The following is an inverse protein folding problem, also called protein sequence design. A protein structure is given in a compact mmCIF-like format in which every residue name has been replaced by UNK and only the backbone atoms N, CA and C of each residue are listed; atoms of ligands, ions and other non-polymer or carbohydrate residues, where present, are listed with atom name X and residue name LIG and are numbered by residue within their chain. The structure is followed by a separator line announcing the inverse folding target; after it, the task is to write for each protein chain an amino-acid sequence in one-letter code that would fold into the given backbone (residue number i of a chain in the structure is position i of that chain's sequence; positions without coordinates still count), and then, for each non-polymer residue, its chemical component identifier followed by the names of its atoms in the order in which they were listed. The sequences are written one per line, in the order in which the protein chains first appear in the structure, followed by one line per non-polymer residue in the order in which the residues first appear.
data_IF_128670301899
#
_entry.id   IF_128670301899
#
_cell.length_a   1.000
_cell.length_b   1.000
_cell.length_c   1.000
_cell.angle_alpha   90.00
_cell.angle_beta   90.00
_cell.angle_gamma   90.00
#
_symmetry.space_group_name_H-M   'P 1'
#
loop_
_entity.id
_entity.type
_entity.pdbx_description
1 polymer ?
#
# COMPACT_ATOMS: atom_id res chain seq x y z
N UNK A 1 11.21 20.43 4.16
CA UNK A 1 9.83 19.88 3.38
C UNK A 1 9.35 21.00 3.73
N UNK A 2 8.48 21.40 3.03
CA UNK A 2 7.23 22.64 3.48
C UNK A 2 6.08 21.88 3.36
N UNK A 3 4.91 22.05 4.11
CA UNK A 3 3.40 21.92 4.53
C UNK A 3 2.69 21.08 2.50
N UNK A 4 3.26 21.76 1.41
CA UNK A 4 2.43 21.92 0.76
C UNK A 4 3.50 20.28 -0.22
N UNK A 5 4.23 20.38 0.27
CA UNK A 5 4.97 18.52 -0.24
C UNK A 5 4.59 17.42 0.87
N UNK A 6 4.84 18.18 2.08
CA UNK A 6 4.12 16.76 3.00
C UNK A 6 2.53 16.63 2.57
N UNK A 7 1.77 17.70 2.21
CA UNK A 7 0.59 16.92 1.85
C UNK A 7 0.46 16.40 0.86
N UNK A 8 1.24 17.00 -0.01
CA UNK A 8 1.20 16.43 -1.83
C UNK A 8 1.65 14.44 -1.44
N UNK A 9 2.67 14.24 -0.27
CA UNK A 9 2.77 12.87 -0.09
C UNK A 9 2.06 11.92 0.27
N UNK A 10 0.85 12.76 1.57
CA UNK A 10 -0.50 12.06 2.16
C UNK A 10 -1.08 12.03 1.31
N UNK A 11 -1.31 12.54 0.41
CA UNK A 11 -2.24 12.46 -0.76
C UNK A 11 -2.02 11.23 -1.87
N UNK A 12 -0.92 11.42 -2.10
CA UNK A 12 -0.30 10.27 -2.72
C UNK A 12 -0.06 8.88 -2.05
N UNK A 13 -0.11 8.67 -0.84
CA UNK A 13 -0.18 7.64 0.03
C UNK A 13 -1.71 7.15 0.33
N UNK A 14 -2.76 8.67 0.28
CA UNK A 14 -4.09 8.25 0.40
C UNK A 14 -4.45 7.80 -0.75
N UNK A 15 -4.05 7.98 -1.87
CA UNK A 15 -4.58 7.40 -3.65
C UNK A 15 -4.17 6.20 -3.62
N UNK A 16 -2.93 5.95 -3.30
CA UNK A 16 -2.35 4.39 -3.44
C UNK A 16 -3.37 3.49 -2.25
N UNK A 17 -3.80 3.75 -1.75
CA UNK A 17 -4.37 3.16 -0.18
C UNK A 17 -5.61 2.82 -0.74
N UNK A 18 -6.78 4.06 -1.63
CA UNK A 18 -7.65 3.95 -2.11
C UNK A 18 -8.14 2.89 -3.39
N UNK A 19 -6.87 3.24 -3.91
CA UNK A 19 -6.36 2.47 -5.22
C UNK A 19 -6.18 0.79 -4.67
N UNK A 20 -5.85 0.78 -3.73
CA UNK A 20 -5.67 -1.17 -3.64
C UNK A 20 -7.16 -1.09 -2.93
N UNK A 21 -7.59 -0.33 -2.29
CA UNK A 21 -9.12 -0.80 -1.75
C UNK A 21 -10.07 -1.12 -3.28
N UNK A 22 -10.14 -0.07 -3.78
CA UNK A 22 -10.69 -0.70 -5.42
C UNK A 22 -9.92 -1.53 -6.29
N UNK A 23 -9.02 -2.28 -6.39
CA UNK A 23 -8.04 -2.97 -6.60
C UNK A 23 -9.08 -4.40 -5.84
N UNK A 24 -8.67 -4.48 -4.76
CA UNK A 24 -9.57 -5.63 -3.79
C UNK A 24 -10.81 -5.77 -4.11
N UNK A 25 -11.63 -4.69 -4.53
CA UNK A 25 -13.27 -5.29 -4.43
C UNK A 25 -13.54 -5.40 -5.95
N UNK A 26 -12.82 -5.05 -7.16
CA UNK A 26 -12.38 -5.60 -8.27
C UNK A 26 -12.01 -6.77 -8.35
N UNK A 27 -11.25 -7.86 -7.48
CA UNK A 27 -10.82 -8.62 -7.39
C UNK A 27 -11.65 -9.86 -6.48
N UNK A 28 -12.53 -9.18 -5.76
CA UNK A 28 -13.43 -9.90 -5.26
C UNK A 28 -14.69 -9.86 -5.88
N UNK A 29 -15.30 -9.24 -7.08
CA UNK A 29 -16.36 -9.63 -8.39
C UNK A 29 -15.33 -11.26 -8.94
N UNK A 30 -14.68 -11.13 -9.19
CA UNK A 30 -13.66 -12.10 -10.09
C UNK A 30 -13.24 -13.68 -9.47
N UNK A 31 -13.08 -13.58 -8.27
CA UNK A 31 -12.64 -14.75 -7.51
C UNK A 31 -13.58 -15.72 -7.34
N UNK A 32 -13.22 -17.00 -7.54
CA UNK A 32 -14.09 -18.11 -7.95
C UNK A 32 -14.19 -18.69 -6.52
N UNK A 33 -13.64 -18.19 -5.73
CA UNK A 33 -13.47 -19.13 -4.03
C UNK A 33 -13.93 -18.45 -3.15
N UNK A 34 -15.06 -18.75 -2.23
CA UNK A 34 -15.58 -18.18 -0.96
C UNK A 34 -14.19 -17.51 0.19
N UNK A 35 -13.41 -18.45 -0.15
CA UNK A 35 -12.04 -18.35 0.94
C UNK A 35 -11.33 -17.14 0.58
N UNK A 36 -11.55 -16.94 -0.78
CA UNK A 36 -10.39 -16.33 -1.33
C UNK A 36 -11.03 -14.98 -1.27
N UNK A 37 -12.58 -14.36 -1.63
CA UNK A 37 -13.21 -13.39 -1.19
C UNK A 37 -12.99 -12.93 0.37
N UNK A 38 -12.81 -13.70 1.28
CA UNK A 38 -12.63 -13.51 2.22
C UNK A 38 -11.77 -12.54 2.82
N UNK A 39 -10.34 -13.23 2.40
CA UNK A 39 -8.76 -12.82 2.36
C UNK A 39 -9.14 -11.23 1.89
N UNK A 40 -9.67 -10.95 0.47
CA UNK A 40 -9.74 -9.86 0.03
C UNK A 40 -10.46 -9.02 0.26
N UNK A 41 -12.02 -9.37 0.98
CA UNK A 41 -12.57 -8.13 2.27
C UNK A 41 -11.87 -7.67 3.61
N UNK A 42 -10.85 -8.78 3.64
CA UNK A 42 -10.06 -8.28 5.01
C UNK A 42 -8.97 -7.48 4.59
N UNK A 43 -8.84 -7.61 3.35
CA UNK A 43 -7.59 -6.53 3.05
C UNK A 43 -8.02 -5.69 2.79
N UNK A 44 -9.37 -5.16 1.88
CA UNK A 44 -9.86 -4.14 1.52
C UNK A 44 -10.29 -2.90 2.63
N UNK A 45 -10.69 -4.20 3.98
CA UNK A 45 -10.71 -3.16 5.64
C UNK A 45 -9.74 -2.52 6.17
N UNK A 46 -8.31 -3.20 5.97
CA UNK A 46 -7.31 -2.90 6.39
C UNK A 46 -6.79 -2.03 5.53
N UNK A 47 -6.57 -1.78 4.36
CA UNK A 47 -6.39 -0.44 3.29
C UNK A 47 -7.35 0.65 3.60
N UNK A 48 -9.04 0.58 3.98
CA UNK A 48 -9.71 1.38 4.58
C UNK A 48 -9.46 1.61 5.61
N UNK A 49 -9.06 1.33 6.57
CA UNK A 49 -8.06 2.28 7.94
C UNK A 49 -6.69 2.88 7.41
N UNK A 50 -5.98 2.07 6.64
CA UNK A 50 -5.02 2.89 6.46
C UNK A 50 -5.29 4.08 5.90
N UNK A 51 -6.22 4.24 4.58
CA UNK A 51 -6.68 6.14 4.74
C UNK A 51 -7.49 7.28 5.85
N UNK A 52 -8.06 6.13 6.15
CA UNK A 52 -8.53 6.76 7.60
C UNK A 52 -7.22 7.46 8.40
N UNK A 53 -6.40 6.45 8.67
CA UNK A 53 -5.02 6.69 9.68
C UNK A 53 -3.97 7.73 9.22
N UNK A 54 -4.06 7.83 7.40
CA UNK A 54 -3.17 8.57 6.64
C UNK A 54 -3.69 10.01 6.84
N UNK A 55 -4.92 10.06 6.53
CA UNK A 55 -5.97 11.29 6.59
C UNK A 55 -5.94 12.00 8.26
N UNK A 56 -5.78 10.95 9.03
CA UNK A 56 -5.24 11.58 10.73
C UNK A 56 -3.86 11.97 10.76
N UNK A 57 -3.15 11.52 10.42
CA UNK A 57 -1.67 12.48 10.32
C UNK A 57 -1.79 13.71 9.56
N UNK A 58 -2.16 14.10 8.88
CA UNK A 58 -2.71 14.72 7.58
C UNK A 58 -2.33 16.21 8.61
N UNK A 59 -3.31 16.27 9.42
CA UNK A 59 -3.29 16.61 10.66
C UNK A 59 -2.37 17.31 11.93
N UNK A 60 -1.42 16.38 11.96
CA UNK A 60 -0.93 15.85 13.24
C UNK A 60 0.62 16.12 12.71
N UNK A 61 0.67 15.55 11.92
CA UNK A 61 1.92 15.43 11.27
C UNK A 61 3.03 16.29 10.80
N UNK A 62 2.52 17.58 10.56
CA UNK A 62 3.31 18.74 10.03
C UNK A 62 4.03 19.25 10.81
N UNK A 63 3.50 19.70 12.11
CA UNK A 63 4.42 20.09 13.44
C UNK A 63 5.83 19.88 13.71
N UNK A 64 5.69 18.25 13.09
CA UNK A 64 6.35 16.91 13.63
C UNK A 64 8.03 17.30 12.33
N UNK A 65 7.50 17.84 11.41
CA UNK A 65 8.36 17.69 10.21
C UNK A 65 9.56 18.98 10.17
N UNK A 66 9.72 20.07 11.48
CA UNK A 66 10.63 21.12 11.08
C UNK A 66 11.92 20.91 11.35
N UNK A 67 12.87 19.92 11.86
CA UNK A 67 13.90 19.65 11.65
C UNK A 67 15.03 18.79 10.69
N UNK A 68 14.48 18.23 9.72
CA UNK A 68 15.34 17.80 8.32
C UNK A 68 14.79 18.30 7.24
N UNK A 69 15.92 18.69 6.54
CA UNK A 69 15.88 19.20 4.86
C UNK A 69 16.04 17.24 4.28
N UNK A 70 14.77 16.80 3.90
CA UNK A 70 14.40 15.59 3.43
C UNK A 70 14.51 15.92 1.84
N UNK A 71 15.32 15.14 1.12
CA UNK A 71 15.11 15.65 -0.05
C UNK A 71 14.53 14.66 -0.81
N UNK A 72 13.96 15.45 -2.75
CA UNK A 72 12.76 14.82 -3.04
C UNK A 72 12.59 13.08 -2.95
N UNK A 73 11.26 12.62 -2.54
CA UNK A 73 10.83 11.77 -2.67
C UNK A 73 10.66 10.39 -4.08
N UNK A 74 11.20 10.92 -4.99
CA UNK A 74 10.61 10.84 -5.95
C UNK A 74 9.58 9.54 -6.55
N UNK A 75 8.79 10.11 -5.80
CA UNK A 75 7.38 9.48 -6.06
C UNK A 75 6.96 8.78 -6.92
N UNK A 76 7.58 9.04 -8.38
CA UNK A 76 7.40 7.90 -9.39
C UNK A 76 7.84 6.41 -9.11
N UNK A 77 8.94 6.53 -8.04
CA UNK A 77 9.73 5.20 -8.17
C UNK A 77 8.93 4.38 -7.21
N UNK A 78 7.51 4.50 -7.00
CA UNK A 78 6.45 3.78 -5.92
C UNK A 78 5.64 3.75 -6.76
N UNK A 79 5.22 4.18 -8.04
CA UNK A 79 4.29 4.17 -9.00
C UNK A 79 4.88 2.56 -9.20
N UNK A 80 3.00 1.89 -9.17
CA UNK A 80 3.33 0.35 -10.12
C UNK A 80 2.00 0.92 -11.64
N UNK A 81 3.14 0.51 -12.73
CA UNK A 81 2.45 0.61 -14.00
C UNK A 81 1.64 -0.87 -13.89
N UNK A 82 0.43 -0.66 -13.40
CA UNK A 82 -0.84 -1.86 -13.68
C UNK A 82 -1.24 -1.20 -14.65
N UNK A 83 -0.81 -2.38 -15.90
CA UNK A 83 -1.22 -1.91 -17.18
C UNK A 83 -2.77 -2.58 -17.03
N UNK A 84 -3.83 -2.23 -16.47
CA UNK A 84 -5.01 -2.92 -16.56
C UNK A 84 -5.62 -3.57 -17.59
N UNK A 85 -4.82 -4.22 -18.14
CA UNK A 85 -5.21 -5.33 -19.80
C UNK A 85 -6.48 -5.90 -19.32
N UNK A 86 -7.69 -5.58 -20.18
CA UNK A 86 -9.13 -5.92 -20.04
C UNK A 86 -9.29 -7.82 -19.71
N UNK A 87 -7.68 -8.24 -19.66
CA UNK A 87 -7.63 -10.19 -19.82
C UNK A 87 -6.39 -10.07 -19.13
N UNK A 88 -6.62 -9.65 -17.77
CA UNK A 88 -5.74 -10.33 -16.68
C UNK A 88 -6.28 -11.51 -16.48
N UNK A 89 -5.36 -12.61 -16.37
CA UNK A 89 -5.66 -13.85 -15.96
C UNK A 89 -5.34 -13.74 -14.10
N UNK A 90 -5.59 -14.80 -13.44
CA UNK A 90 -5.63 -14.55 -12.00
C UNK A 90 -4.03 -14.42 -11.37
N UNK A 91 -3.38 -15.43 -12.09
CA UNK A 91 -1.77 -15.31 -12.00
C UNK A 91 -1.36 -13.30 -12.13
N UNK A 92 -1.90 -12.82 -13.64
CA UNK A 92 -1.25 -11.67 -13.39
C UNK A 92 -1.54 -10.24 -12.42
N UNK A 93 -2.85 -10.88 -11.78
CA UNK A 93 -3.23 -10.26 -10.81
C UNK A 93 -2.56 -10.74 -9.59
N UNK A 94 -2.55 -11.78 -9.07
CA UNK A 94 -1.78 -11.67 -8.16
C UNK A 94 -0.14 -11.18 -7.85
N UNK A 95 0.33 -11.48 -9.23
CA UNK A 95 1.98 -10.74 -9.89
C UNK A 95 1.93 -8.84 -9.44
N UNK A 96 0.70 -8.21 -9.97
CA UNK A 96 0.16 -6.78 -9.66
C UNK A 96 0.38 -6.43 -8.64
N UNK A 97 -0.81 -7.35 -7.62
CA UNK A 97 -0.75 -7.14 -5.99
C UNK A 97 0.50 -7.09 -5.33
N UNK A 98 1.27 -8.13 -5.19
CA UNK A 98 2.80 -8.24 -5.15
C UNK A 98 3.38 -7.16 -4.86
N UNK A 99 3.43 -6.43 -6.34
CA UNK A 99 3.77 -5.03 -6.80
C UNK A 99 3.06 -4.03 -6.31
N UNK A 100 2.08 -4.20 -5.91
CA UNK A 100 1.54 -2.76 -5.42
C UNK A 100 1.81 -2.52 -3.47
N UNK A 101 1.87 -3.70 -2.59
CA UNK A 101 2.04 -4.24 -1.53
C UNK A 101 3.72 -3.88 -1.92
N UNK A 102 4.70 -4.03 -2.40
CA UNK A 102 5.84 -3.59 -1.95
C UNK A 102 6.20 -2.43 -2.73
N UNK A 103 5.83 -1.84 -3.46
CA UNK A 103 5.80 -0.15 -3.45
C UNK A 103 5.22 0.34 -2.59
N UNK A 104 4.23 0.24 -1.88
CA UNK A 104 3.66 0.80 -0.54
C UNK A 104 4.74 0.37 0.74
N UNK A 105 5.36 -0.48 0.71
CA UNK A 105 6.20 -0.85 1.56
C UNK A 105 7.15 0.01 2.01
N UNK A 106 8.05 -0.07 0.50
CA UNK A 106 9.07 1.09 0.10
C UNK A 106 8.52 2.29 0.78
N UNK A 107 7.39 2.87 -0.17
CA UNK A 107 7.14 4.12 0.63
C UNK A 107 6.94 4.46 1.99
N UNK A 108 6.25 3.74 2.50
CA UNK A 108 6.36 3.35 4.23
C UNK A 108 7.54 3.44 5.03
N UNK A 109 8.44 2.56 4.78
CA UNK A 109 9.94 3.01 5.01
C UNK A 109 10.44 3.77 4.77
N UNK A 110 10.57 4.71 3.75
CA UNK A 110 11.13 5.72 3.56
C UNK A 110 10.47 7.22 4.02
N UNK A 111 9.21 6.94 4.17
CA UNK A 111 8.45 7.76 5.46
C UNK A 111 9.10 7.85 6.43
N UNK A 112 9.16 6.22 7.43
CA UNK A 112 9.57 6.25 8.91
C UNK A 112 11.30 6.37 8.54
N UNK A 113 11.36 6.79 7.76
CA UNK A 113 13.13 7.38 8.03
C UNK A 113 13.15 8.65 8.54
N UNK A 114 12.19 9.68 7.41
CA UNK A 114 11.90 10.88 7.16
C UNK A 114 11.25 11.41 8.29
N UNK A 115 10.75 11.48 9.00
CA UNK A 115 10.04 11.93 10.00
C UNK A 115 11.13 11.90 11.43
N UNK A 116 10.94 12.77 11.50
CA UNK A 116 11.99 12.76 13.43
C UNK A 116 11.05 12.31 14.79
N UNK A 117 10.07 13.16 14.43
CA UNK A 117 8.59 12.54 15.51
C UNK A 117 8.73 11.20 15.51
N UNK A 118 9.12 10.44 17.09
CA UNK A 118 8.69 8.93 17.04
C UNK A 118 7.73 8.48 16.74
N UNK A 119 6.20 9.12 17.11
CA UNK A 119 5.19 8.10 17.07
C UNK A 119 5.06 8.07 15.41
N UNK A 120 5.26 9.36 15.00
CA UNK A 120 5.03 9.07 13.43
C UNK A 120 5.80 8.39 12.44
N UNK A 121 7.16 8.21 13.38
CA UNK A 121 8.05 7.39 12.43
C UNK A 121 7.23 5.55 12.55
N UNK A 122 7.17 5.54 14.15
CA UNK A 122 6.45 4.37 14.53
C UNK A 122 5.36 3.72 13.45
N UNK A 123 4.53 4.49 13.43
CA UNK A 123 3.45 4.67 12.78
C UNK A 123 3.16 4.23 11.23
N UNK A 124 4.61 5.11 10.77
CA UNK A 124 4.89 4.37 8.85
C UNK A 124 5.91 2.90 8.92
N UNK A 125 6.95 3.17 9.86
CA UNK A 125 7.21 1.63 10.40
C UNK A 125 6.30 0.24 10.41
N UNK A 126 5.18 0.59 11.09
CA UNK A 126 3.81 0.09 11.16
C UNK A 126 3.38 -0.32 10.08
N UNK A 127 2.85 0.19 9.45
CA UNK A 127 2.35 0.38 8.09
C UNK A 127 3.17 -0.53 7.19
N UNK A 128 4.41 -0.13 6.71
CA UNK A 128 5.54 -0.92 6.22
C UNK A 128 5.81 -2.43 6.67
N UNK A 129 5.42 -2.41 7.79
CA UNK A 129 5.31 -4.32 8.44
C UNK A 129 3.92 -5.09 7.88
N UNK A 130 3.00 -4.06 8.08
CA UNK A 130 1.72 -5.11 7.60
C UNK A 130 1.33 -4.70 6.18
N UNK A 131 2.21 -3.68 5.17
CA UNK A 131 2.27 -4.30 3.76
C UNK A 131 3.17 -5.74 3.72
N UNK A 132 4.39 -5.57 3.79
CA UNK A 132 4.76 -6.50 4.28
C UNK A 132 4.58 -7.74 4.11
N UNK A 133 3.15 -8.33 5.46
CA UNK A 133 2.56 -9.30 5.55
C UNK A 133 1.63 -9.67 4.85
N UNK A 134 0.78 -8.52 3.88
CA UNK A 134 0.01 -8.74 3.08
C UNK A 134 1.01 -8.72 1.46
N UNK A 135 2.09 -8.64 1.51
CA UNK A 135 2.90 -9.48 -0.14
C UNK A 135 2.65 -10.84 0.24
N UNK A 136 3.59 -11.03 1.48
CA UNK A 136 3.70 -12.36 1.90
C UNK A 136 2.50 -13.29 1.94
N UNK A 137 1.61 -12.61 2.34
CA UNK A 137 0.00 -13.90 1.73
C UNK A 137 -0.10 -13.92 0.21
N UNK A 138 0.07 -12.57 -0.62
CA UNK A 138 -0.11 -12.78 -2.13
C UNK A 138 0.85 -14.24 -2.69
N UNK A 139 2.01 -14.28 -1.81
CA UNK A 139 2.88 -14.95 -2.24
C UNK A 139 2.76 -16.63 -2.34
N UNK A 140 2.08 -16.70 -1.07
CA UNK A 140 1.61 -17.93 -0.57
C UNK A 140 0.37 -18.03 -1.35
N UNK A 141 -0.08 -17.43 -1.88
CA UNK A 141 -0.98 -18.00 -2.57
C UNK A 141 -1.46 -18.68 -3.80
N UNK A 142 0.12 -17.24 -4.75
CA UNK A 142 0.90 -17.72 -5.86
C UNK A 142 1.39 -18.91 -5.82
N UNK A 143 2.13 -19.35 -4.78
CA UNK A 143 2.42 -20.71 -4.86
C UNK A 143 2.05 -21.64 -4.65
N UNK A 144 0.39 -21.90 -4.02
CA UNK A 144 -0.35 -22.81 -3.29
C UNK A 144 -1.35 -22.58 -4.89
N UNK A 145 -1.68 -21.41 -5.69
CA UNK A 145 -3.28 -22.06 -6.52
C UNK A 145 -2.25 -21.82 -7.90
N UNK A 146 -0.91 -21.34 -8.45
CA UNK A 146 -0.36 -21.27 -9.73
C UNK A 146 0.79 -22.03 -9.72
N UNK A 147 1.76 -22.39 -8.86
CA UNK A 147 2.92 -23.10 -8.97
C UNK A 147 2.46 -24.87 -8.57
N UNK A 148 1.36 -24.71 -7.70
CA UNK A 148 0.83 -26.66 -7.95
C UNK A 148 0.25 -27.12 -8.81
N UNK A 149 -0.37 -26.27 -9.65
CA UNK A 149 -1.06 -27.03 -10.67
C UNK A 149 -0.16 -26.82 -12.12
N UNK A 150 0.99 -26.95 -12.34
CA UNK A 150 1.73 -27.02 -13.33
C UNK A 150 2.82 -28.08 -12.53
#
# INVERSE_FOLDING_TARGET
MNKENFNEIIDFAVAREKEAVKFYQDLQKIAKFQSIKKVLKDFEKMEEGHVKLLENIRTKGFEALQEKEIPNLKISEYMVEADFAENMNYQDILIVAMKREEASKKLYEDMAIRFSDPEIKKLFSRLAVEEAEHKLKFEKLYDEDILKEN
#
